data_IF_374416770356
#
_entry.id   IF_374416770356
#
_cell.length_a   1.000
_cell.length_b   1.000
_cell.length_c   1.000
_cell.angle_alpha   90.00
_cell.angle_beta   90.00
_cell.angle_gamma   90.00
#
_symmetry.space_group_name_H-M   'P 1'
#
loop_
_entity.id
_entity.type
_entity.pdbx_description
1 polymer ?
#
# COMPACT_ATOMS: atom_id res chain seq x y z
N UNK A 1 -1.47 -1.78 17.42
CA UNK A 1 -0.92 -0.76 16.48
C UNK A 1 -1.99 -0.03 16.10
N UNK A 2 -2.24 1.16 15.79
CA UNK A 2 -3.62 2.02 15.39
C UNK A 2 -3.53 1.41 14.21
N UNK A 3 -4.76 1.97 13.70
CA UNK A 3 -5.12 2.41 12.01
C UNK A 3 -4.52 3.31 11.24
N UNK A 4 -3.78 4.02 12.44
CA UNK A 4 -2.72 5.40 11.54
C UNK A 4 -1.39 4.57 11.62
N UNK A 5 -0.94 3.93 12.28
CA UNK A 5 0.03 3.20 12.77
C UNK A 5 0.42 2.05 11.49
N UNK A 6 -0.65 1.52 11.91
CA UNK A 6 -1.08 0.46 10.62
C UNK A 6 -0.53 0.75 8.79
N UNK A 7 -1.44 1.63 8.52
CA UNK A 7 -1.16 2.42 7.37
C UNK A 7 -0.38 2.76 7.06
N UNK A 8 0.42 3.32 7.88
CA UNK A 8 1.77 4.52 7.66
C UNK A 8 2.61 3.13 7.38
N UNK A 9 2.75 2.05 8.11
CA UNK A 9 3.36 0.45 7.97
C UNK A 9 3.45 0.02 6.64
N UNK A 10 1.77 -0.19 5.99
CA UNK A 10 1.95 -0.68 5.01
C UNK A 10 1.71 0.06 3.27
N UNK A 11 1.66 0.95 3.58
CA UNK A 11 2.16 1.91 2.78
C UNK A 11 2.97 1.80 2.30
N UNK A 12 4.20 1.85 2.74
CA UNK A 12 5.63 1.92 2.86
C UNK A 12 6.07 0.59 2.19
N UNK A 13 5.65 -0.44 3.16
CA UNK A 13 5.90 -1.77 2.66
C UNK A 13 5.10 -1.82 1.07
N UNK A 14 4.16 -1.45 0.51
CA UNK A 14 3.43 -1.51 -0.76
C UNK A 14 4.45 -0.86 -1.62
N UNK A 15 4.85 0.29 -1.48
CA UNK A 15 5.91 1.31 -1.99
C UNK A 15 7.41 0.28 -2.69
N UNK A 16 8.05 -0.40 -1.37
CA UNK A 16 8.61 -0.66 -1.29
C UNK A 16 8.56 -2.44 -2.03
N UNK A 17 7.69 -3.02 -2.08
CA UNK A 17 7.13 -4.14 -3.04
C UNK A 17 7.27 -4.15 -4.29
N UNK A 18 6.76 -2.33 -4.54
CA UNK A 18 6.77 -1.76 -6.19
C UNK A 18 7.54 -1.54 -6.37
N UNK A 19 8.77 -1.50 -5.67
CA UNK A 19 10.46 -0.93 -6.24
C UNK A 19 11.44 -1.72 -6.11
N UNK A 20 10.84 -2.87 -6.11
CA UNK A 20 11.31 -4.55 -6.41
C UNK A 20 12.33 -4.74 -4.62
N UNK A 21 12.44 -3.63 -3.40
CA UNK A 21 13.17 -3.51 -2.41
C UNK A 21 12.55 -4.58 -1.58
N UNK A 22 11.47 -5.43 -1.70
CA UNK A 22 10.88 -6.19 -0.86
C UNK A 22 10.45 -7.46 -1.31
N UNK A 23 10.29 -8.52 -1.19
CA UNK A 23 9.22 -9.71 -1.93
C UNK A 23 7.86 -9.24 -1.57
N UNK A 24 7.00 -9.71 -2.79
CA UNK A 24 5.59 -9.61 -2.48
C UNK A 24 5.28 -10.66 -1.29
N UNK A 25 5.92 -11.89 -1.55
CA UNK A 25 5.07 -12.67 -0.39
C UNK A 25 5.01 -12.33 1.36
N UNK A 26 6.04 -11.19 1.76
CA UNK A 26 6.08 -10.27 2.93
C UNK A 26 4.63 -9.26 3.15
N UNK A 27 3.93 -9.60 1.80
CA UNK A 27 3.02 -8.59 2.16
C UNK A 27 1.47 -10.25 2.89
N UNK A 28 1.87 -11.28 2.73
CA UNK A 28 0.66 -12.40 2.60
C UNK A 28 -0.05 -12.41 3.50
N UNK A 29 1.01 -11.90 5.21
CA UNK A 29 0.19 -12.00 6.38
C UNK A 29 -0.37 -10.78 7.02
N UNK A 30 -0.36 -9.80 5.88
CA UNK A 30 -1.09 -8.31 5.89
C UNK A 30 -1.88 -8.07 5.37
N UNK A 31 -2.09 -8.68 3.89
CA UNK A 31 -2.50 -8.54 2.94
C UNK A 31 -3.85 -9.27 2.32
N UNK A 32 -4.81 -9.24 1.38
CA UNK A 32 -5.92 -10.33 1.04
C UNK A 32 -4.69 -10.90 0.14
N UNK A 33 -5.42 -12.44 -0.32
CA UNK A 33 -4.49 -12.79 -1.25
C UNK A 33 -4.82 -11.74 -2.56
N UNK A 34 -5.94 -11.46 -2.93
CA UNK A 34 -6.25 -11.03 -4.50
C UNK A 34 -5.01 -9.61 -4.45
N UNK A 35 -4.96 -9.05 -3.07
CA UNK A 35 -4.19 -8.00 -3.15
C UNK A 35 -2.47 -8.59 -3.65
N UNK A 36 -2.29 -9.10 -2.95
CA UNK A 36 -1.13 -9.94 -3.18
C UNK A 36 -0.96 -10.39 -4.52
N UNK A 37 -1.84 -11.24 -4.92
CA UNK A 37 -2.07 -11.38 -6.82
C UNK A 37 -1.36 -10.04 -7.66
N UNK A 38 -2.39 -9.35 -7.06
CA UNK A 38 -2.32 -7.89 -8.02
C UNK A 38 -0.96 -7.58 -8.36
N UNK A 39 -0.27 -7.28 -6.70
CA UNK A 39 1.23 -6.86 -6.59
C UNK A 39 1.83 -7.68 -7.51
N UNK A 40 1.79 -8.89 -7.58
CA UNK A 40 3.01 -9.91 -7.71
C UNK A 40 2.67 -9.80 -9.11
N UNK A 41 1.84 -9.98 -9.43
CA UNK A 41 1.57 -9.23 -11.32
C UNK A 41 2.15 -8.43 -11.73
N UNK A 42 2.18 -6.93 -10.83
CA UNK A 42 2.79 -5.41 -11.28
C UNK A 42 3.92 -5.24 -10.94
N UNK A 43 4.59 -6.63 -10.30
CA UNK A 43 6.18 -6.47 -10.14
C UNK A 43 6.77 -7.39 -11.37
N UNK A 44 6.04 -8.50 -11.73
CA UNK A 44 6.41 -9.54 -12.79
C UNK A 44 6.55 -9.23 -14.22
N UNK A 45 5.00 -8.24 -14.75
CA UNK A 45 4.88 -7.48 -15.81
C UNK A 45 5.78 -6.00 -15.57
N UNK A 46 6.18 -5.41 -15.13
CA UNK A 46 6.98 -4.08 -14.38
C UNK A 46 5.94 -3.31 -14.69
N UNK A 47 4.60 -3.42 -14.78
CA UNK A 47 3.16 -2.55 -15.13
C UNK A 47 3.04 -1.51 -13.64
N UNK A 48 4.11 -0.57 -13.13
CA UNK A 48 3.49 0.25 -12.53
C UNK A 48 3.98 1.98 -12.52
N UNK A 49 2.91 2.79 -12.06
CA UNK A 49 3.13 3.92 -12.46
C UNK A 49 4.23 4.72 -12.20
N UNK A 50 4.73 5.33 -13.20
CA UNK A 50 5.87 6.18 -12.79
C UNK A 50 7.44 5.35 -12.61
N UNK A 51 7.35 4.00 -12.63
CA UNK A 51 8.54 3.55 -12.43
C UNK A 51 9.47 4.15 -12.64
N UNK A 52 10.14 4.42 -14.28
CA UNK A 52 11.06 4.35 -14.41
C UNK A 52 11.49 6.14 -13.89
N UNK A 53 10.57 6.65 -13.17
CA UNK A 53 11.16 8.39 -12.36
C UNK A 53 11.80 7.89 -11.34
N UNK A 54 12.19 7.06 -10.86
CA UNK A 54 12.73 6.85 -10.06
C UNK A 54 11.82 6.02 -8.81
N UNK A 55 12.71 5.56 -7.33
CA UNK A 55 12.22 5.37 -6.40
C UNK A 55 11.12 5.90 -5.81
N UNK A 56 10.00 5.38 -5.11
CA UNK A 56 9.06 5.97 -4.51
C UNK A 56 9.43 6.53 -3.56
N UNK A 57 9.00 7.84 -2.58
CA UNK A 57 9.28 8.20 -1.48
C UNK A 57 7.79 8.72 -0.98
N UNK A 58 7.64 8.08 0.19
CA UNK A 58 6.49 7.99 1.03
C UNK A 58 6.26 9.86 1.35
N UNK A 59 4.95 10.37 0.96
CA UNK A 59 4.33 11.58 1.91
C UNK A 59 3.38 11.44 3.05
N UNK A 60 2.82 12.09 2.68
CA UNK A 60 1.43 12.22 4.06
C UNK A 60 0.58 10.97 3.28
N UNK A 61 -0.02 10.66 4.68
CA UNK A 61 -0.75 9.37 4.93
C UNK A 61 -1.85 9.45 5.79
N UNK A 62 -2.95 9.96 5.06
CA UNK A 62 -4.43 9.93 5.64
C UNK A 62 -5.48 9.25 6.03
N UNK A 63 -5.94 8.67 7.03
CA UNK A 63 -6.67 7.84 7.91
C UNK A 63 -8.12 8.32 8.20
N UNK A 64 -9.32 7.81 7.49
CA UNK A 64 -10.06 8.04 7.66
C UNK A 64 -11.27 6.61 8.27
N UNK A 65 -11.47 6.80 9.70
CA UNK A 65 -12.53 5.80 10.14
C UNK A 65 -13.69 5.45 9.47
N UNK A 66 -14.35 4.77 9.07
CA UNK A 66 -15.67 4.61 8.47
C UNK A 66 -16.20 4.08 9.29
N UNK A 67 -15.63 2.74 10.02
CA UNK A 67 -16.73 2.27 10.93
C UNK A 67 -15.63 2.04 12.37
N UNK A 68 -15.79 0.94 13.32
CA UNK A 68 -14.88 0.64 14.56
C UNK A 68 -13.71 -0.18 14.05
N UNK A 69 -14.24 -1.21 12.58
CA UNK A 69 -13.45 -2.08 12.02
C UNK A 69 -12.43 -1.42 11.03
N UNK A 70 -12.88 -0.44 9.91
CA UNK A 70 -13.03 -0.25 8.90
C UNK A 70 -12.13 1.43 8.73
N UNK A 71 -11.22 1.74 8.30
CA UNK A 71 -10.53 2.67 7.47
C UNK A 71 -9.90 3.05 5.91
N UNK A 72 -10.27 4.24 5.46
CA UNK A 72 -9.97 4.38 4.12
C UNK A 72 -8.71 5.21 4.67
N UNK A 73 -7.67 4.98 3.26
CA UNK A 73 -6.54 5.38 3.88
C UNK A 73 -6.11 5.77 2.22
N UNK A 74 -5.89 7.37 2.63
CA UNK A 74 -5.20 8.00 1.31
C UNK A 74 -3.57 8.01 1.51
N UNK A 75 -3.06 8.23 0.26
CA UNK A 75 -1.39 8.48 0.63
C UNK A 75 -0.87 8.86 -0.69
N UNK A 76 -0.26 10.09 -0.64
CA UNK A 76 1.03 10.73 -1.38
C UNK A 76 2.33 9.79 -1.41
N UNK A 77 2.83 10.00 -3.23
CA UNK A 77 4.22 9.65 -2.89
C UNK A 77 4.94 10.57 -3.77
N UNK A 78 5.79 10.69 -4.49
CA UNK A 78 6.99 11.13 -5.50
C UNK A 78 7.76 10.06 -5.95
N UNK A 79 7.99 10.14 -6.92
CA UNK A 79 8.88 9.17 -8.38
C UNK A 79 9.44 10.77 -8.85
N UNK A 80 10.98 10.98 -8.67
CA UNK A 80 11.59 12.02 -9.32
C UNK A 80 10.76 13.06 -9.34
N UNK A 81 10.79 14.17 -10.30
CA UNK A 81 9.59 15.20 -9.90
C UNK A 81 8.10 14.84 -9.85
N UNK A 82 7.80 13.62 -10.02
CA UNK A 82 5.72 13.49 -10.67
C UNK A 82 5.63 13.15 -9.03
N UNK A 83 4.48 13.29 -8.87
CA UNK A 83 3.23 12.72 -7.31
C UNK A 83 2.54 12.11 -8.08
N UNK A 84 2.48 11.03 -6.97
CA UNK A 84 1.36 10.40 -7.49
C UNK A 84 0.29 9.80 -6.12
N UNK A 85 -0.72 8.89 -6.15
CA UNK A 85 -1.17 8.83 -4.62
C UNK A 85 -1.93 7.54 -4.99
N UNK A 86 -2.10 7.18 -4.01
CA UNK A 86 -2.56 5.67 -3.52
C UNK A 86 -3.68 5.58 -2.70
N UNK A 87 -4.82 4.89 -2.65
CA UNK A 87 -6.18 4.51 -2.03
C UNK A 87 -6.15 3.19 -1.47
N UNK A 88 -6.34 2.93 -0.49
CA UNK A 88 -6.43 1.77 0.29
C UNK A 88 -7.26 1.48 1.31
N UNK A 89 -8.10 0.44 1.78
CA UNK A 89 -8.46 0.25 2.86
C UNK A 89 -8.18 -0.81 3.52
N UNK A 90 -8.46 -0.57 4.85
CA UNK A 90 -8.05 -1.30 5.79
C UNK A 90 -8.73 -2.00 7.00
N UNK A 91 -8.92 -3.43 7.10
CA UNK A 91 -9.88 -4.14 8.32
C UNK A 91 -9.62 -4.67 8.96
N UNK A 92 -9.87 -4.10 10.27
CA UNK A 92 -9.70 -5.25 11.88
C UNK A 92 -10.41 -6.20 11.91
N UNK A 93 -9.60 -7.76 11.94
CA UNK A 93 -9.99 -8.72 12.38
C UNK A 93 -9.33 -9.04 12.81
N UNK A 94 -10.20 -9.82 14.44
CA UNK A 94 -9.43 -10.12 15.49
C UNK A 94 -8.18 -9.66 16.34
N UNK A 95 -8.72 -8.29 16.24
CA UNK A 95 -7.87 -7.65 16.57
C UNK A 95 -6.48 -7.03 15.95
N UNK A 96 -6.13 -7.54 14.55
CA UNK A 96 -5.54 -7.47 13.44
C UNK A 96 -5.55 -6.43 12.26
N UNK A 97 -4.74 -5.24 12.29
CA UNK A 97 -5.02 -4.69 10.70
C UNK A 97 -4.76 -5.64 9.71
N UNK A 98 -5.98 -5.62 8.11
CA UNK A 98 -5.52 -6.20 7.15
C UNK A 98 -5.54 -5.30 5.94
N UNK A 99 -4.73 -4.93 5.04
CA UNK A 99 -4.82 -4.96 3.46
C UNK A 99 -5.88 -4.94 2.84
N UNK A 100 -7.00 -4.77 2.58
CA UNK A 100 -8.36 -5.30 2.28
C UNK A 100 -8.57 -4.38 0.59
N UNK A 101 -8.13 -3.11 0.75
CA UNK A 101 -8.25 -3.15 -1.17
C UNK A 101 -6.94 -2.26 -1.36
N UNK A 102 -6.80 -1.91 -2.47
CA UNK A 102 -5.33 -1.21 -2.70
C UNK A 102 -5.63 -0.66 -4.14
N UNK A 103 -5.14 0.73 -4.40
CA UNK A 103 -5.33 1.42 -6.10
C UNK A 103 -4.26 2.18 -5.71
N UNK A 104 -3.39 1.44 -7.21
CA UNK A 104 -2.01 2.68 -7.23
C UNK A 104 -2.05 3.00 -8.14
N UNK A 105 -1.96 4.47 -8.35
CA UNK A 105 -1.96 5.22 -9.85
C UNK A 105 -0.67 6.27 -9.75
#
# INVERSE_FOLDING_TARGET
>A
MSAKEFARWVVRLVLEVLDHRRLVTHMASVADARIVAALRTMVNTDVIPGRGLGVAVPGRVTVRMVDAKTAEVCAGYDRGPRHFALAARITRTRGQWRLTALRVR
#
